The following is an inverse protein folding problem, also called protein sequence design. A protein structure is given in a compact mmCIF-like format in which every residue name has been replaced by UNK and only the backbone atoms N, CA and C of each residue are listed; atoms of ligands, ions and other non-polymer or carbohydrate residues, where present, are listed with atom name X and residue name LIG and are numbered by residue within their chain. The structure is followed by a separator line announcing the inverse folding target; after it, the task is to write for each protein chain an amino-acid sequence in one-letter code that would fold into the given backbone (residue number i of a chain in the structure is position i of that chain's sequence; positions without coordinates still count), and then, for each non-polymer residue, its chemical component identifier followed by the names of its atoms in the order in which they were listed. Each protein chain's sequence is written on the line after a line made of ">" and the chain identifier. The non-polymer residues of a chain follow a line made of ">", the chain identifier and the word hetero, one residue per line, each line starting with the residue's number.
data_IF_006741206528
#
_entry.id   IF_006741206528
#
_cell.length_a   1.000
_cell.length_b   1.000
_cell.length_c   1.000
_cell.angle_alpha   90.00
_cell.angle_beta   90.00
_cell.angle_gamma   90.00
#
_symmetry.space_group_name_H-M   'P 1'
#
loop_
_entity.id
_entity.type
_entity.pdbx_description
1 polymer ?
#
# COMPACT_ATOMS: atom_id res chain seq x y z
N UNK A 1 3.16 -26.27 -2.75
CA UNK A 1 3.41 -24.27 -2.56
C UNK A 1 3.23 -24.22 -1.40
N UNK A 2 3.97 -23.55 -1.38
CA UNK A 2 4.49 -22.90 0.74
C UNK A 2 3.23 -22.41 0.77
N UNK A 3 2.40 -22.64 1.55
CA UNK A 3 1.12 -21.81 2.56
C UNK A 3 2.24 -20.36 3.01
N UNK A 4 3.18 -20.72 3.26
CA UNK A 4 3.60 -19.51 3.69
C UNK A 4 3.58 -17.96 3.09
N UNK A 5 3.65 -18.46 1.48
CA UNK A 5 3.46 -17.25 1.24
C UNK A 5 2.51 -16.77 0.79
N UNK A 6 1.31 -16.72 1.23
CA UNK A 6 -0.27 -16.45 1.57
C UNK A 6 -0.19 -16.01 2.64
N UNK A 7 0.33 -16.21 3.60
CA UNK A 7 -0.23 -16.38 4.51
C UNK A 7 -0.30 -14.98 5.15
N UNK A 8 0.84 -14.26 4.70
CA UNK A 8 0.63 -12.87 4.58
C UNK A 8 -0.11 -11.53 4.49
N UNK A 9 -0.90 -12.42 3.28
CA UNK A 9 -2.03 -12.27 2.33
C UNK A 9 -3.22 -12.43 3.16
N UNK A 10 -3.11 -13.96 4.20
CA UNK A 10 -4.23 -13.97 4.84
C UNK A 10 -4.82 -13.29 5.75
N UNK A 11 -3.30 -13.02 6.96
CA UNK A 11 -3.67 -12.27 7.78
C UNK A 11 -4.33 -11.02 7.67
N UNK A 12 -3.47 -10.40 6.32
CA UNK A 12 -4.12 -8.82 6.22
C UNK A 12 -5.43 -8.77 5.97
N UNK A 13 -5.92 -9.89 4.88
CA UNK A 13 -7.69 -10.52 4.41
C UNK A 13 -8.40 -10.37 6.21
N UNK A 14 -7.88 -11.14 7.02
CA UNK A 14 -8.75 -10.97 7.99
C UNK A 14 -8.81 -9.72 8.76
N UNK A 15 -7.57 -9.06 9.10
CA UNK A 15 -7.75 -7.49 9.48
C UNK A 15 -8.87 -6.65 8.72
N UNK A 16 -8.61 -7.13 7.46
CA UNK A 16 -9.63 -6.05 6.27
C UNK A 16 -11.19 -6.58 7.05
N UNK A 17 -11.09 -7.94 6.90
CA UNK A 17 -12.66 -8.28 7.32
C UNK A 17 -13.13 -8.06 8.67
N UNK A 18 -11.95 -7.68 10.05
CA UNK A 18 -12.75 -7.81 11.18
C UNK A 18 -12.90 -6.16 10.89
N UNK A 19 -12.46 -5.21 10.30
CA UNK A 19 -12.59 -3.64 9.58
C UNK A 19 -14.05 -3.28 8.98
N UNK A 20 -14.46 -4.54 8.69
CA UNK A 20 -15.58 -4.60 7.99
C UNK A 20 -15.14 -3.74 6.38
N UNK A 21 -14.26 -3.61 5.93
CA UNK A 21 -13.48 -3.24 4.79
C UNK A 21 -14.49 -4.01 3.57
N UNK A 22 -15.48 -3.75 2.32
CA UNK A 22 -15.97 -4.71 1.86
C UNK A 22 -15.08 -4.67 0.39
N UNK A 23 -14.25 -5.39 0.78
CA UNK A 23 -13.15 -6.11 0.05
C UNK A 23 -12.15 -7.35 -0.05
N UNK A 24 -12.31 -8.19 -1.22
CA UNK A 24 -11.74 -9.28 -1.37
C UNK A 24 -10.48 -9.49 -2.25
N UNK A 25 -9.72 -9.16 -1.20
CA UNK A 25 -8.36 -9.42 -1.90
C UNK A 25 -7.97 -10.65 -3.01
N UNK A 26 -7.31 -10.70 -4.18
CA UNK A 26 -7.21 -11.92 -5.00
C UNK A 26 -5.86 -12.46 -4.56
N UNK A 27 -5.11 -13.57 -4.85
CA UNK A 27 -4.32 -14.22 -4.90
C UNK A 27 -2.71 -13.37 -5.16
N UNK A 28 -3.36 -12.71 -6.53
CA UNK A 28 -2.26 -11.75 -6.80
C UNK A 28 -2.08 -10.44 -6.09
N UNK A 29 -3.09 -9.81 -5.14
CA UNK A 29 -3.20 -8.87 -4.65
C UNK A 29 -2.17 -8.68 -3.67
N UNK A 30 -2.75 -10.54 -2.70
CA UNK A 30 -2.23 -10.69 -1.27
C UNK A 30 -0.36 -10.97 -2.00
N UNK A 31 -0.37 -11.27 -2.91
CA UNK A 31 1.40 -11.73 -3.08
C UNK A 31 1.90 -10.41 -3.39
N UNK A 32 0.93 -9.00 -3.46
CA UNK A 32 1.61 -7.79 -4.35
C UNK A 32 2.01 -7.00 -2.94
N UNK A 33 0.88 -7.41 -2.45
CA UNK A 33 1.15 -6.66 -0.34
C UNK A 33 2.38 -7.07 -0.02
N UNK A 34 2.39 -8.86 0.26
CA UNK A 34 3.21 -9.58 1.06
C UNK A 34 5.09 -8.98 0.20
N UNK A 35 5.03 -8.55 -1.36
CA UNK A 35 6.33 -8.22 -1.17
C UNK A 35 6.47 -6.44 -1.26
N UNK A 36 5.51 -6.19 -0.89
CA UNK A 36 5.78 -4.66 -0.84
C UNK A 36 6.21 -4.93 1.10
N UNK A 37 5.42 -5.30 1.77
CA UNK A 37 6.22 -5.94 3.26
C UNK A 37 7.48 -5.78 3.22
N UNK A 38 7.99 -6.79 2.29
CA UNK A 38 8.84 -7.12 2.29
C UNK A 38 10.34 -6.33 2.12
N UNK A 39 9.79 -5.81 0.98
CA UNK A 39 10.95 -4.62 0.62
C UNK A 39 10.83 -3.59 1.58
N UNK A 40 9.53 -2.89 1.87
CA UNK A 40 9.41 -1.95 3.15
C UNK A 40 9.94 -1.72 4.28
N UNK A 41 10.38 -3.31 4.94
CA UNK A 41 11.37 -3.88 6.51
C UNK A 41 12.17 -4.19 5.72
N UNK A 42 12.85 -4.34 4.75
CA UNK A 42 14.16 -4.48 4.39
C UNK A 42 15.26 -2.99 3.93
N UNK A 43 14.39 -2.15 3.41
CA UNK A 43 14.35 -0.87 2.32
C UNK A 43 14.72 -0.23 4.14
N UNK A 44 13.73 -0.38 4.82
CA UNK A 44 13.25 0.58 6.27
C UNK A 44 14.86 0.28 7.51
N UNK A 45 15.29 -0.90 7.68
CA UNK A 45 16.21 -1.53 7.99
C UNK A 45 17.65 -0.18 7.34
N UNK A 46 18.08 -0.16 6.36
CA UNK A 46 18.83 0.59 5.64
C UNK A 46 18.62 2.14 5.44
N UNK A 47 17.79 2.62 4.94
CA UNK A 47 17.25 3.81 5.08
C UNK A 47 16.27 4.54 5.74
N UNK A 48 15.93 3.77 6.76
CA UNK A 48 15.16 4.91 7.55
C UNK A 48 13.73 5.52 6.94
N UNK A 49 12.78 4.37 6.13
CA UNK A 49 11.90 5.54 5.59
C UNK A 49 10.78 5.83 6.37
N UNK A 50 10.23 5.19 7.66
CA UNK A 50 9.32 5.36 8.14
C UNK A 50 9.78 4.74 9.39
N UNK A 51 8.69 5.45 10.33
CA UNK A 51 8.89 5.15 11.35
C UNK A 51 7.77 4.00 12.43
N UNK A 52 7.44 3.41 11.62
CA UNK A 52 6.44 2.42 11.69
C UNK A 52 7.61 1.35 11.96
N UNK A 53 7.03 0.20 13.05
CA UNK A 53 7.84 -0.95 13.46
C UNK A 53 8.02 -2.17 12.49
N UNK A 54 9.08 -2.51 12.63
CA UNK A 54 9.32 -3.91 11.71
C UNK A 54 8.16 -5.09 12.15
N UNK A 55 7.82 -4.77 12.99
CA UNK A 55 6.75 -5.82 13.45
C UNK A 55 5.39 -5.65 12.64
N UNK A 56 5.40 -7.29 12.02
CA UNK A 56 4.14 -7.70 11.32
C UNK A 56 2.57 -7.12 11.47
N UNK A 57 2.19 -7.05 12.51
CA UNK A 57 1.09 -6.94 13.08
C UNK A 57 0.87 -5.56 12.83
N UNK A 58 2.05 -4.95 13.42
CA UNK A 58 1.62 -2.82 12.83
C UNK A 58 1.46 -2.80 11.82
N UNK A 59 2.53 -3.40 10.78
CA UNK A 59 2.25 -3.01 8.98
C UNK A 59 0.92 -3.65 9.03
N UNK A 60 0.24 -4.80 9.14
CA UNK A 60 -0.71 -5.37 8.63
C UNK A 60 -1.44 -4.16 9.14
N UNK A 61 -2.23 -3.63 10.22
CA UNK A 61 -2.76 -2.49 10.50
C UNK A 61 -2.70 -1.24 9.88
N UNK A 62 -1.64 -0.55 9.49
CA UNK A 62 -1.02 0.56 8.73
C UNK A 62 -1.80 -0.07 7.46
N UNK A 63 -1.66 -1.08 6.73
CA UNK A 63 -1.86 -1.63 5.74
C UNK A 63 -3.72 -1.79 5.06
N UNK A 64 -4.44 -2.06 6.08
CA UNK A 64 -5.77 -2.35 6.88
C UNK A 64 -6.19 -1.25 6.80
N UNK A 65 -5.31 -0.11 7.88
CA UNK A 65 -6.19 1.18 7.73
C UNK A 65 -6.10 2.10 6.32
N UNK A 66 -4.81 1.82 5.96
CA UNK A 66 -4.72 2.82 4.10
C UNK A 66 -5.87 2.37 3.41
N UNK A 67 -6.63 1.05 3.30
CA UNK A 67 -7.46 0.36 2.71
C UNK A 67 -9.31 0.68 3.28
N UNK A 68 -9.04 1.49 4.55
CA UNK A 68 -10.41 1.95 5.06
C UNK A 68 -11.25 3.30 4.61
N UNK A 69 -10.21 3.64 4.01
CA UNK A 69 -10.99 4.44 2.83
C UNK A 69 -12.16 4.40 2.42
N UNK A 70 -12.02 2.74 1.95
CA UNK A 70 -12.91 2.42 1.28
C UNK A 70 -14.52 2.26 2.20
N UNK A 71 -14.81 2.32 3.53
CA UNK A 71 -15.92 2.58 4.44
C UNK A 71 -16.49 4.21 3.98
N UNK A 72 -15.23 5.31 3.64
CA UNK A 72 -15.84 6.48 3.46
C UNK A 72 -16.55 6.78 2.40
N UNK A 73 -15.89 6.05 1.60
CA UNK A 73 -15.95 6.27 0.07
C UNK A 73 -16.95 4.50 -0.64
N UNK A 74 -18.24 4.48 -0.80
CA UNK A 74 -18.20 3.34 -1.00
C UNK A 74 -18.12 2.80 -2.04
N UNK A 75 -18.20 3.56 -3.39
CA UNK A 75 -17.86 3.23 -4.63
C UNK A 75 -16.58 2.93 -4.89
N UNK A 76 -15.32 3.17 -3.77
CA UNK A 76 -14.21 3.05 -4.13
C UNK A 76 -13.30 2.32 -5.08
N UNK A 77 -14.58 1.21 -5.61
CA UNK A 77 -14.05 -0.11 -6.12
C UNK A 77 -14.73 0.22 -7.19
N UNK A 78 -15.52 1.26 -7.57
CA UNK A 78 -16.16 0.82 -9.14
C UNK A 78 -15.95 2.10 -9.53
N UNK A 79 -15.14 3.10 -9.31
CA UNK A 79 -15.07 4.22 -10.10
C UNK A 79 -13.42 4.58 -10.27
N UNK A 80 -13.53 5.09 -11.01
CA UNK A 80 -11.46 5.43 -11.17
C UNK A 80 -11.17 6.72 -10.63
N UNK A 81 -11.50 6.98 -9.28
CA UNK A 81 -11.04 7.98 -8.64
C UNK A 81 -9.58 8.15 -8.80
N UNK A 82 -9.39 9.53 -8.89
CA UNK A 82 -8.26 10.79 -8.69
C UNK A 82 -7.52 10.80 -7.49
N UNK A 83 -6.94 10.48 -6.68
CA UNK A 83 -6.35 10.27 -5.34
C UNK A 83 -5.39 10.70 -5.24
N UNK A 84 -4.65 11.90 -4.93
CA UNK A 84 -3.21 12.84 -4.29
C UNK A 84 -3.09 12.77 -2.94
N UNK A 85 -1.97 11.97 -3.05
CA UNK A 85 -1.47 11.48 -1.61
C UNK A 85 -0.64 12.46 -1.27
N UNK A 86 -0.25 13.67 -0.88
CA UNK A 86 0.65 14.46 -0.32
C UNK A 86 1.37 13.80 1.05
N UNK A 87 3.31 14.16 0.61
CA UNK A 87 3.48 13.37 1.82
C UNK A 87 3.79 11.83 2.15
N UNK A 88 3.77 11.26 1.17
CA UNK A 88 2.99 10.16 1.30
C UNK A 88 4.02 9.09 2.23
N UNK A 89 5.44 9.70 2.67
CA UNK A 89 6.25 8.93 3.67
C UNK A 89 6.79 7.54 2.51
N UNK A 90 6.48 6.29 3.38
CA UNK A 90 6.98 5.20 2.68
C UNK A 90 5.70 4.71 2.08
N UNK A 91 4.80 5.38 0.97
CA UNK A 91 3.59 5.13 0.24
C UNK A 91 2.74 4.96 0.87
N UNK A 92 2.15 5.28 1.92
CA UNK A 92 0.60 5.06 2.70
C UNK A 92 0.39 6.50 2.83
N UNK A 93 -1.25 6.40 2.23
CA UNK A 93 -2.00 4.95 1.71
C UNK A 93 -1.89 4.98 0.39
N UNK A 94 -1.03 5.51 -0.46
CA UNK A 94 -1.16 5.44 -1.91
C UNK A 94 -0.79 4.30 -2.29
N UNK A 95 0.18 3.90 -2.06
CA UNK A 95 0.58 1.77 -2.14
C UNK A 95 -0.43 1.10 -1.71
N UNK A 96 -1.00 1.09 -0.54
CA UNK A 96 -1.86 0.06 -0.35
C UNK A 96 -2.84 0.16 -1.13
N UNK A 97 -3.98 1.45 -1.71
CA UNK A 97 -4.79 1.67 -2.07
C UNK A 97 -4.82 1.14 -3.64
N UNK A 98 -3.14 1.64 -4.00
CA UNK A 98 -3.04 1.10 -5.90
C UNK A 98 -2.97 -0.36 -5.46
N UNK A 99 -2.61 -1.26 -4.53
CA UNK A 99 -3.29 -2.60 -4.80
C UNK A 99 -4.47 -2.79 -4.60
N UNK A 100 -5.29 -2.27 -3.82
CA UNK A 100 -6.30 -3.22 -3.50
C UNK A 100 -7.21 -2.93 -4.44
N UNK A 101 -7.22 -1.33 -4.90
CA UNK A 101 -8.07 -1.10 -5.94
C UNK A 101 -7.56 -0.19 -7.59
N UNK A 102 -7.33 -1.22 -8.15
CA UNK A 102 -6.20 -1.01 -9.48
C UNK A 102 -6.42 -0.22 -10.25
N UNK A 103 -8.32 0.49 -10.23
CA UNK A 103 -8.68 1.08 -11.11
C UNK A 103 -8.55 2.80 -10.59
N UNK A 104 -7.95 3.10 -9.70
CA UNK A 104 -7.66 4.25 -8.91
C UNK A 104 -6.57 4.59 -9.66
N UNK A 105 -7.01 6.21 -9.65
CA UNK A 105 -5.29 6.96 -10.33
C UNK A 105 -4.75 7.97 -8.92
N UNK A 106 -3.99 7.12 -8.88
CA UNK A 106 -3.00 7.51 -7.38
C UNK A 106 -2.01 8.46 -8.15
N UNK A 107 -1.69 9.88 -7.12
CA UNK A 107 -0.82 10.32 -7.15
C UNK A 107 -0.12 10.73 -5.87
N UNK A 108 1.37 10.11 -6.03
CA UNK A 108 2.18 10.18 -4.66
C UNK A 108 3.47 10.99 -4.27
N UNK A 109 2.97 11.76 -3.51
CA UNK A 109 4.24 13.16 -3.66
C UNK A 109 4.63 13.34 -2.10
N UNK A 110 6.24 13.13 -1.81
CA UNK A 110 6.81 13.14 -1.01
C UNK A 110 8.28 14.35 -0.98
N UNK A 111 8.27 15.10 -0.13
CA UNK A 111 9.90 15.90 -0.39
C UNK A 111 10.96 15.30 -0.38
N UNK A 112 11.51 14.58 0.65
CA UNK A 112 12.35 13.74 0.88
C UNK A 112 12.47 12.49 -0.62
N UNK A 113 13.64 12.83 -0.82
CA UNK A 113 14.37 12.41 -2.10
C UNK A 113 13.82 10.82 -1.88
N UNK A 114 15.02 10.43 -1.04
CA UNK A 114 14.78 8.15 -0.78
C UNK A 114 13.22 7.97 -0.83
N UNK A 115 12.67 8.63 -0.43
CA UNK A 115 11.33 8.17 -0.11
C UNK A 115 10.70 8.19 -1.63
N UNK A 116 10.71 9.03 -2.44
CA UNK A 116 10.46 9.18 -3.52
C UNK A 116 11.19 8.02 -3.98
N UNK A 117 12.20 7.63 -4.73
CA UNK A 117 12.87 6.69 -5.32
C UNK A 117 12.40 4.94 -4.67
N UNK A 118 12.53 5.36 -3.23
CA UNK A 118 11.11 3.08 -2.59
C UNK A 118 9.91 3.61 -3.68
N UNK A 119 9.02 4.58 -3.49
CA UNK A 119 8.22 4.25 -3.78
C UNK A 119 7.63 4.42 -5.91
N UNK A 120 8.34 4.99 -6.36
CA UNK A 120 8.32 4.70 -7.59
C UNK A 120 8.87 3.19 -7.97
N UNK A 121 9.92 2.56 -7.52
CA UNK A 121 10.02 1.29 -7.46
C UNK A 121 9.05 0.18 -6.89
N UNK A 122 8.17 0.68 -5.97
CA UNK A 122 7.05 -0.17 -5.64
C UNK A 122 6.13 0.13 -6.14
N UNK A 123 5.81 1.07 -7.21
CA UNK A 123 4.65 1.36 -8.19
C UNK A 123 4.85 0.54 -9.48
N UNK A 124 6.11 0.57 -9.74
CA UNK A 124 6.80 -0.47 -11.05
C UNK A 124 5.83 -1.34 -10.94
N UNK A 125 6.45 -2.38 -9.21
CA UNK A 125 6.43 -3.81 -9.23
C UNK A 125 4.93 -3.79 -9.11
N UNK A 126 3.67 -2.82 -8.69
CA UNK A 126 2.55 -3.20 -8.27
C UNK A 126 1.94 -3.23 -9.83
N UNK A 127 2.70 -2.62 -11.13
CA UNK A 127 1.69 -1.96 -12.54
C UNK A 127 0.61 -1.51 -12.26
N UNK A 128 0.63 -0.38 -11.52
CA UNK A 128 0.08 0.43 -10.98
C UNK A 128 0.12 1.49 -12.30
N UNK A 129 -0.54 1.49 -13.42
CA UNK A 129 0.25 2.45 -14.60
C UNK A 129 -0.31 3.73 -13.96
N UNK A 130 -1.56 3.74 -13.22
CA UNK A 130 -2.23 5.41 -12.79
C UNK A 130 -1.63 5.42 -11.45
N UNK A 131 -0.63 4.89 -11.14
CA UNK A 131 0.02 5.64 -9.63
C UNK A 131 1.56 6.28 -10.19
N UNK A 132 1.41 7.65 -9.86
CA UNK A 132 2.43 8.16 -10.25
C UNK A 132 3.43 9.14 -8.86
N UNK A 133 4.56 9.00 -9.13
CA UNK A 133 5.21 9.55 -7.90
C UNK A 133 6.37 10.69 -8.04
N UNK A 134 6.16 12.03 -7.26
CA UNK A 134 6.74 12.98 -7.91
C UNK A 134 7.10 13.65 -6.58
N UNK A 135 8.81 14.58 -6.57
CA UNK A 135 9.01 14.92 -5.44
C UNK A 135 8.14 16.35 -5.30
N UNK A 136 8.13 16.96 -4.12
CA UNK A 136 6.92 17.86 -3.57
C UNK A 136 7.49 18.50 -2.12
N UNK A 137 8.03 19.60 -2.76
CA UNK A 137 8.58 20.61 -1.74
C UNK A 137 7.45 21.56 -0.88
N UNK A 138 6.42 21.37 -1.53
CA UNK A 138 5.64 22.54 -0.50
C UNK A 138 5.23 23.87 -1.09
#
# INVERSE_FOLDING_TARGET
>A
MSNDQNMFGQELQKAINEMKIPVTLSPGQKNTFQSFYQDLTETNKVMNLTSITEEKEVILKHFADSIALHLAVPDLDKKPYRIFDMGTGAGFPGIPLAIAYPELRLTLADSLNKRILFIQREAEKTWAEECKCYPWKG
#
